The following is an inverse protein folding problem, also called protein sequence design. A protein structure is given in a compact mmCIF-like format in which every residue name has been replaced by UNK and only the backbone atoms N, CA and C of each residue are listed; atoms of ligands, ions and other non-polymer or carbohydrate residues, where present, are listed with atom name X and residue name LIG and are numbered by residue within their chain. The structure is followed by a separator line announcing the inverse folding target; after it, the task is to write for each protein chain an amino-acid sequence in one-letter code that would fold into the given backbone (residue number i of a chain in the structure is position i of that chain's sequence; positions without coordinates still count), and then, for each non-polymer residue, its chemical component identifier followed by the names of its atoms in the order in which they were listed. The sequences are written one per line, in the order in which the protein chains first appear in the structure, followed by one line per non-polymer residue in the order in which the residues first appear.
data_IF_693310141202
#
_entry.id   IF_693310141202
#
_cell.length_a   1.000
_cell.length_b   1.000
_cell.length_c   1.000
_cell.angle_alpha   90.00
_cell.angle_beta   90.00
_cell.angle_gamma   90.00
#
_symmetry.space_group_name_H-M   'P 1'
#
loop_
_entity.id
_entity.type
_entity.pdbx_description
1 polymer ?
#
# COMPACT_ATOMS: atom_id res chain seq x y z
N UNK A 1 -105.56 9.68 5.92
CA UNK A 1 -105.56 10.69 5.31
C UNK A 1 -104.31 11.34 6.24
N UNK A 2 -102.81 12.11 5.41
CA UNK A 2 -101.81 12.42 5.86
C UNK A 2 -100.40 12.49 5.11
N UNK A 3 -100.32 12.62 3.91
CA UNK A 3 -98.85 12.49 3.39
C UNK A 3 -97.85 12.94 4.13
N UNK A 4 -96.48 12.11 4.70
CA UNK A 4 -95.60 13.13 4.92
C UNK A 4 -94.11 12.64 3.73
N UNK A 5 -93.25 14.02 3.31
CA UNK A 5 -92.31 13.84 2.57
C UNK A 5 -91.40 14.00 3.50
N UNK A 6 -90.67 12.95 2.95
CA UNK A 6 -89.41 12.84 3.66
C UNK A 6 -88.59 13.87 2.51
N UNK A 7 -87.68 14.62 3.24
CA UNK A 7 -86.64 15.36 2.34
C UNK A 7 -84.86 14.68 2.61
N UNK A 8 -85.10 14.35 1.63
CA UNK A 8 -83.31 13.63 1.18
C UNK A 8 -82.26 14.40 1.55
N UNK A 9 -81.53 15.01 2.02
CA UNK A 9 -80.22 16.34 2.36
C UNK A 9 -78.95 15.39 1.96
N UNK A 10 -78.46 15.62 0.17
CA UNK A 10 -77.38 15.06 0.00
C UNK A 10 -76.04 15.85 0.37
N UNK A 11 -75.37 15.75 1.40
CA UNK A 11 -74.10 16.01 1.69
C UNK A 11 -72.84 15.73 1.24
N UNK A 12 -72.50 16.85 0.26
CA UNK A 12 -70.77 16.96 -0.80
C UNK A 12 -69.77 17.14 0.35
N UNK A 13 -69.21 15.93 0.59
CA UNK A 13 -68.29 15.91 1.45
C UNK A 13 -67.10 15.93 0.47
N UNK A 14 -66.95 17.62 0.29
CA UNK A 14 -65.29 18.13 -0.27
C UNK A 14 -64.15 17.43 1.07
N UNK A 15 -63.43 16.37 0.20
CA UNK A 15 -62.22 15.43 0.63
C UNK A 15 -61.35 16.82 0.49
N UNK A 16 -60.64 17.57 1.23
CA UNK A 16 -59.09 18.23 0.95
C UNK A 16 -58.15 17.19 1.16
N UNK A 17 -57.64 16.63 0.04
CA UNK A 17 -56.19 15.81 -0.24
C UNK A 17 -55.21 16.11 0.17
N UNK A 18 -54.29 16.59 1.35
CA UNK A 18 -53.14 17.15 1.93
C UNK A 18 -52.03 16.09 0.49
N UNK A 19 -51.79 16.77 0.15
CA UNK A 19 -51.00 16.75 -0.97
C UNK A 19 -49.17 16.52 -0.21
N UNK A 20 -49.00 15.80 0.56
CA UNK A 20 -47.78 15.50 1.39
C UNK A 20 -46.90 15.40 0.59
N UNK A 21 -46.13 16.70 -0.23
CA UNK A 21 -44.97 17.03 -0.79
C UNK A 21 -43.58 16.21 -0.15
N UNK A 22 -43.47 14.96 -0.39
CA UNK A 22 -42.31 14.60 0.13
C UNK A 22 -40.98 15.14 -0.19
N UNK A 23 -40.38 15.79 0.59
CA UNK A 23 -38.85 16.57 -0.02
C UNK A 23 -38.31 15.24 -0.89
N UNK A 24 -38.22 15.38 -2.23
CA UNK A 24 -37.34 14.70 -3.06
C UNK A 24 -35.54 15.09 -2.10
N UNK A 25 -35.09 13.99 -1.00
CA UNK A 25 -33.74 13.93 -1.04
C UNK A 25 -33.03 13.96 -2.38
N UNK A 26 -32.69 14.90 -2.71
CA UNK A 26 -31.37 15.70 -3.28
C UNK A 26 -30.45 14.30 -3.11
N UNK A 27 -30.03 12.73 -3.86
CA UNK A 27 -29.25 12.08 -3.35
C UNK A 27 -27.61 12.69 -3.79
N UNK A 28 -27.38 12.91 -2.46
CA UNK A 28 -26.06 13.81 -2.13
C UNK A 28 -25.10 12.96 -2.76
N UNK A 29 -24.51 13.48 -4.28
CA UNK A 29 -23.59 12.53 -4.98
C UNK A 29 -22.65 11.67 -4.35
N UNK A 30 -22.52 10.28 -4.21
CA UNK A 30 -21.47 9.61 -3.36
C UNK A 30 -19.73 10.32 -3.72
N UNK A 31 -19.19 10.29 -2.63
CA UNK A 31 -18.00 10.56 -2.26
C UNK A 31 -16.89 10.25 -3.06
N UNK A 32 -16.22 10.80 -4.08
CA UNK A 32 -15.24 9.74 -5.15
C UNK A 32 -13.96 10.27 -4.80
N UNK A 33 -13.23 9.28 -3.91
CA UNK A 33 -11.72 8.93 -3.83
C UNK A 33 -10.80 8.09 -5.17
N UNK A 34 -9.57 8.60 -5.81
CA UNK A 34 -8.83 7.79 -6.62
C UNK A 34 -7.82 7.32 -5.76
N UNK A 35 -7.54 6.03 -5.88
CA UNK A 35 -5.97 5.59 -5.65
C UNK A 35 -5.54 4.82 -6.73
N UNK A 36 -4.39 5.44 -6.94
CA UNK A 36 -3.17 5.61 -7.55
C UNK A 36 -2.18 5.17 -6.95
N UNK A 37 -1.69 3.83 -7.32
CA UNK A 37 -0.51 3.09 -7.27
C UNK A 37 0.88 2.65 -8.21
N UNK A 38 1.67 2.37 -7.88
CA UNK A 38 2.98 2.03 -8.88
C UNK A 38 3.64 0.32 -9.13
N UNK A 39 1.98 -0.29 -8.02
CA UNK A 39 2.44 -1.74 -7.50
C UNK A 39 1.45 -2.40 -9.25
N UNK A 40 2.22 -3.35 -9.22
CA UNK A 40 2.24 -4.55 -10.64
C UNK A 40 0.69 -5.18 -10.09
N UNK A 41 0.08 -5.85 -11.17
CA UNK A 41 -1.23 -6.34 -10.33
C UNK A 41 -0.40 -7.64 -9.93
N UNK A 42 -0.02 -8.19 -10.44
CA UNK A 42 1.11 -9.42 -9.71
C UNK A 42 1.49 -9.52 -8.41
N UNK A 43 1.82 -8.13 -8.10
CA UNK A 43 2.21 -8.08 -6.43
C UNK A 43 1.05 -8.38 -5.63
N UNK A 44 1.87 -9.47 -4.62
CA UNK A 44 0.75 -9.59 -3.75
C UNK A 44 0.12 -8.57 -2.38
N UNK A 45 2.17 -7.52 -2.52
CA UNK A 45 2.33 -6.20 -1.19
C UNK A 45 0.97 -6.03 -1.94
N UNK A 46 0.44 -4.97 -2.74
CA UNK A 46 -0.69 -4.24 -3.38
C UNK A 46 -1.61 -4.86 -3.31
N UNK A 47 -2.34 -6.05 -3.31
CA UNK A 47 -3.19 -6.87 -2.81
C UNK A 47 -3.72 -6.46 -1.35
N UNK A 48 -2.69 -6.27 -0.77
CA UNK A 48 -3.02 -5.96 0.67
C UNK A 48 -3.54 -4.77 0.69
N UNK A 49 -2.94 -3.85 -0.07
CA UNK A 49 -2.97 -2.11 0.09
C UNK A 49 -4.61 -2.44 -0.51
N UNK A 50 -5.09 -2.60 -1.52
CA UNK A 50 -6.19 -2.52 -2.44
C UNK A 50 -7.20 -3.20 -1.26
N UNK A 51 -7.34 -4.68 -0.28
CA UNK A 51 -8.54 -4.86 0.34
C UNK A 51 -8.32 -3.69 1.49
N UNK A 52 -7.40 -3.32 2.19
CA UNK A 52 -7.35 -1.96 2.58
C UNK A 52 -8.51 -1.36 2.60
N UNK A 53 -8.22 -0.51 1.33
CA UNK A 53 -8.98 0.54 0.60
C UNK A 53 -10.26 -0.31 0.16
N UNK A 54 -10.39 -1.63 -0.31
CA UNK A 54 -12.51 -1.77 -0.21
C UNK A 54 -12.95 -2.06 1.10
N UNK A 55 -12.05 -2.52 2.03
CA UNK A 55 -12.78 -2.64 3.31
C UNK A 55 -13.26 -0.83 3.91
N UNK A 56 -12.39 -0.13 3.51
CA UNK A 56 -12.67 1.11 3.91
C UNK A 56 -13.59 1.57 3.55
N UNK A 57 -13.84 1.63 1.40
CA UNK A 57 -14.96 1.99 0.83
C UNK A 57 -15.96 1.84 1.00
N UNK A 58 -16.29 0.75 1.79
CA UNK A 58 -18.10 -0.53 1.97
C UNK A 58 -17.91 0.28 2.93
N UNK A 59 -16.99 0.31 4.28
CA UNK A 59 -17.26 0.61 5.86
C UNK A 59 -17.85 2.03 5.65
N UNK A 60 -17.44 3.11 4.96
CA UNK A 60 -17.61 4.55 4.89
C UNK A 60 -18.40 5.42 3.28
N UNK A 61 -19.24 3.90 2.97
CA UNK A 61 -20.17 4.18 1.79
C UNK A 61 -19.52 4.93 0.90
N UNK A 62 -18.46 5.33 0.23
CA UNK A 62 -18.07 5.92 -0.80
C UNK A 62 -17.49 5.28 -1.85
N UNK A 63 -17.42 6.05 -3.34
CA UNK A 63 -17.43 5.33 -4.39
C UNK A 63 -15.60 5.40 -4.27
N UNK A 64 -14.93 4.61 -4.56
CA UNK A 64 -13.27 4.12 -4.92
C UNK A 64 -13.05 3.95 -6.01
N UNK A 65 -12.17 4.37 -6.78
CA UNK A 65 -11.34 3.70 -7.98
C UNK A 65 -10.07 3.40 -7.38
N UNK A 66 -9.51 2.26 -7.68
CA UNK A 66 -8.10 1.59 -7.50
C UNK A 66 -7.69 1.62 -9.37
N UNK A 67 -6.45 2.37 -9.29
CA UNK A 67 -5.82 2.42 -10.45
C UNK A 67 -4.23 1.90 -10.45
N UNK A 68 -3.73 0.83 -11.04
CA UNK A 68 -2.10 0.17 -11.26
C UNK A 68 -1.80 0.56 -12.54
N UNK A 69 -0.69 0.52 -13.19
CA UNK A 69 -0.10 0.34 -13.71
C UNK A 69 -0.19 -1.15 -14.25
N UNK A 70 0.45 -2.17 -15.39
CA UNK A 70 0.54 -3.27 -15.26
C UNK A 70 1.96 -4.01 -14.89
N UNK A 71 3.04 -3.01 -15.26
CA UNK A 71 4.09 -2.69 -14.80
C UNK A 71 4.57 -1.54 -14.34
N UNK A 72 5.94 -1.29 -14.14
CA UNK A 72 6.97 -0.03 -13.27
C UNK A 72 6.35 0.15 -14.49
N UNK A 73 5.34 1.79 -14.99
CA UNK A 73 5.28 2.45 -15.88
C UNK A 73 4.71 3.66 -15.31
N UNK A 74 5.90 4.68 -14.89
CA UNK A 74 5.37 6.15 -14.57
C UNK A 74 4.72 7.05 -15.33
N UNK A 75 4.78 6.74 -16.78
CA UNK A 75 3.72 7.35 -17.69
C UNK A 75 2.44 7.22 -17.50
N UNK A 76 2.25 5.84 -17.79
CA UNK A 76 0.85 5.74 -17.06
C UNK A 76 0.17 6.20 -15.81
N UNK A 77 1.14 5.55 -14.81
CA UNK A 77 0.56 6.26 -13.58
C UNK A 77 0.31 7.43 -13.76
N UNK A 78 1.21 8.56 -14.34
CA UNK A 78 1.44 10.16 -14.62
C UNK A 78 -0.35 10.28 -15.02
N UNK A 79 -0.78 9.57 -15.95
CA UNK A 79 -2.23 9.59 -16.80
C UNK A 79 -3.36 8.72 -15.71
N UNK A 80 -2.70 8.38 -15.20
CA UNK A 80 -4.22 8.06 -14.20
C UNK A 80 -4.92 8.96 -12.99
N UNK A 81 -3.43 9.86 -12.50
CA UNK A 81 -3.22 10.94 -11.52
C UNK A 81 -4.02 12.11 -12.22
N UNK A 82 -3.60 12.22 -13.66
CA UNK A 82 -4.92 13.32 -14.57
C UNK A 82 -6.05 13.27 -14.94
N UNK A 83 -6.13 12.04 -15.10
CA UNK A 83 -7.69 11.32 -14.84
C UNK A 83 -8.44 11.26 -13.55
N UNK A 84 -7.73 11.00 -12.70
CA UNK A 84 -8.52 11.66 -11.27
C UNK A 84 -8.70 12.93 -10.64
N UNK A 85 -7.79 13.84 -11.37
CA UNK A 85 -8.31 15.28 -11.97
C UNK A 85 -9.09 15.69 -12.11
N UNK A 86 -9.36 14.90 -13.92
CA UNK A 86 -10.81 15.73 -14.53
C UNK A 86 -11.78 14.88 -14.16
N UNK A 87 -12.09 13.91 -13.58
CA UNK A 87 -12.99 13.39 -13.06
C UNK A 87 -13.22 13.98 -11.47
N UNK A 88 -13.15 15.13 -11.12
CA UNK A 88 -12.80 16.36 -9.89
C UNK A 88 -13.17 15.19 -8.40
N UNK A 89 -12.19 14.10 -8.18
CA UNK A 89 -11.99 13.27 -7.27
C UNK A 89 -12.53 14.30 -5.94
N UNK A 90 -12.80 14.02 -4.80
CA UNK A 90 -13.00 14.56 -3.33
C UNK A 90 -11.96 14.19 -2.90
N UNK A 91 -10.81 13.50 -2.97
CA UNK A 91 -9.56 12.58 -2.66
C UNK A 91 -8.71 11.91 -3.45
N UNK A 92 -7.41 12.01 -3.51
CA UNK A 92 -6.46 11.38 -3.80
C UNK A 92 -5.44 10.90 -3.28
N UNK A 93 -5.45 9.43 -3.28
CA UNK A 93 -4.44 8.51 -2.47
C UNK A 93 -3.10 8.14 -3.54
N UNK A 94 -2.10 8.47 -3.23
CA UNK A 94 -0.64 8.22 -4.40
C UNK A 94 0.58 7.61 -3.79
N UNK A 95 0.92 6.70 -4.34
CA UNK A 95 2.13 6.54 -4.33
C UNK A 95 2.92 7.25 -5.04
N UNK A 96 4.31 7.36 -4.44
CA UNK A 96 5.36 8.57 -5.34
C UNK A 96 6.98 7.62 -5.50
N UNK A 97 7.08 6.38 -6.24
CA UNK A 97 8.27 5.79 -6.52
C UNK A 97 9.49 6.62 -7.57
N UNK A 98 9.19 7.50 -8.03
CA UNK A 98 9.94 8.50 -8.78
C UNK A 98 9.32 9.45 -8.53
N UNK A 99 9.67 10.71 -8.31
CA UNK A 99 9.40 11.97 -8.22
C UNK A 99 9.65 12.71 -9.17
N UNK A 100 10.48 12.62 -10.29
CA UNK A 100 10.58 13.61 -11.83
C UNK A 100 9.50 13.04 -12.40
N UNK A 101 9.08 12.11 -12.36
CA UNK A 101 7.89 11.78 -13.42
C UNK A 101 6.84 11.64 -12.91
N UNK A 102 6.46 11.88 -11.72
CA UNK A 102 4.90 12.13 -11.09
C UNK A 102 4.53 13.36 -10.14
N UNK A 103 5.79 14.13 -9.54
CA UNK A 103 5.52 15.58 -9.32
C UNK A 103 4.79 16.48 -9.90
N UNK A 104 4.63 16.47 -11.46
CA UNK A 104 4.15 17.12 -11.98
C UNK A 104 2.66 16.97 -11.65
N UNK A 105 1.90 16.04 -11.74
CA UNK A 105 0.52 15.57 -12.21
C UNK A 105 -0.20 15.89 -10.37
N UNK A 106 0.80 14.95 -9.39
CA UNK A 106 0.32 14.91 -7.85
C UNK A 106 0.29 16.53 -7.33
N UNK A 107 0.99 17.72 -8.05
CA UNK A 107 0.84 18.80 -7.99
C UNK A 107 0.01 19.65 -8.69
N UNK A 108 -0.60 18.97 -9.71
CA UNK A 108 -2.03 19.34 -10.41
C UNK A 108 -2.93 19.34 -9.86
N UNK A 109 -3.05 17.73 -9.10
CA UNK A 109 -4.42 17.52 -8.35
C UNK A 109 -3.92 18.54 -6.84
N UNK A 110 -3.04 18.79 -6.38
CA UNK A 110 -2.88 19.56 -5.34
C UNK A 110 -3.39 20.68 -5.75
N UNK A 111 -2.99 21.60 -6.54
CA UNK A 111 -3.65 22.60 -7.24
C UNK A 111 -5.15 23.00 -7.50
N UNK A 112 -5.20 21.88 -8.11
CA UNK A 112 -6.98 21.85 -8.11
C UNK A 112 -7.69 21.71 -6.55
N UNK A 113 -7.39 21.37 -5.95
CA UNK A 113 -7.78 21.85 -4.44
C UNK A 113 -8.66 20.42 -4.36
N UNK A 114 -7.51 19.30 -4.82
CA UNK A 114 -8.41 17.63 -4.42
C UNK A 114 -7.03 17.40 -3.19
N UNK A 115 -7.70 17.05 -2.22
CA UNK A 115 -6.88 16.96 -1.17
C UNK A 115 -5.76 15.53 -1.95
N UNK A 116 -4.36 15.46 -1.17
CA UNK A 116 -3.73 14.49 -1.55
C UNK A 116 -3.23 13.70 -0.24
N UNK A 117 -3.16 12.45 0.13
CA UNK A 117 -2.73 11.35 0.55
C UNK A 117 -1.49 10.75 -0.26
N UNK A 118 -0.15 10.89 0.40
CA UNK A 118 0.77 9.91 0.15
C UNK A 118 1.12 9.06 0.54
N UNK A 119 1.05 7.85 -0.04
CA UNK A 119 1.50 6.19 0.57
C UNK A 119 2.76 5.67 0.20
N UNK A 120 3.45 4.46 0.99
CA UNK A 120 4.59 3.71 0.62
C UNK A 120 5.31 4.95 0.13
N UNK A 121 5.91 5.40 -1.09
CA UNK A 121 6.68 5.96 -1.59
C UNK A 121 6.28 7.18 -1.58
N UNK A 122 7.56 8.24 -0.98
CA UNK A 122 7.45 9.55 -1.61
C UNK A 122 7.03 10.37 -0.32
N UNK A 123 8.23 10.19 0.92
CA UNK A 123 6.99 10.55 1.91
C UNK A 123 7.92 11.91 1.75
N UNK A 124 8.95 12.27 1.54
CA UNK A 124 9.97 13.28 1.13
C UNK A 124 8.66 14.57 0.55
N UNK A 125 8.22 13.66 -0.77
CA UNK A 125 7.61 14.93 -1.25
C UNK A 125 6.65 15.07 -0.86
N UNK A 126 5.91 15.01 -0.08
CA UNK A 126 4.29 15.67 0.96
C UNK A 126 4.30 16.68 0.68
N UNK A 127 5.10 17.81 1.32
CA UNK A 127 5.61 18.91 1.16
C UNK A 127 5.74 19.95 -0.07
N UNK A 128 6.39 19.63 -1.23
CA UNK A 128 6.92 19.79 -2.33
C UNK A 128 5.51 19.53 -3.57
N UNK A 129 4.70 18.83 -3.40
CA UNK A 129 3.60 18.53 -4.46
C UNK A 129 2.53 18.97 -3.58
N UNK A 130 2.77 19.65 -2.56
CA UNK A 130 1.10 20.11 -1.55
C UNK A 130 0.36 19.24 -1.07
N UNK A 131 0.55 18.07 -1.06
CA UNK A 131 -0.05 16.66 -0.29
C UNK A 131 -0.25 16.72 1.24
N UNK A 132 -1.37 16.40 1.48
CA UNK A 132 -2.07 17.06 2.89
C UNK A 132 -1.04 16.46 3.98
N UNK A 133 -0.24 14.68 4.14
CA UNK A 133 0.38 14.09 4.90
C UNK A 133 0.33 12.66 3.78
N UNK A 134 1.25 12.13 4.35
CA UNK A 134 2.12 10.71 4.07
C UNK A 134 1.60 9.04 5.46
N UNK A 135 1.38 8.07 4.80
CA UNK A 135 0.23 7.16 5.58
C UNK A 135 1.53 6.03 5.17
N UNK A 136 2.30 5.76 5.83
CA UNK A 136 3.59 4.14 5.47
C UNK A 136 4.01 3.82 6.48
N UNK A 137 5.72 3.25 6.28
CA UNK A 137 6.20 3.47 7.41
C UNK A 137 7.83 4.29 7.69
N UNK A 138 8.05 4.02 8.79
CA UNK A 138 9.13 5.28 8.72
C UNK A 138 10.27 4.75 7.94
N UNK A 139 11.17 6.23 7.44
CA UNK A 139 12.35 5.96 6.74
C UNK A 139 12.88 4.66 6.24
N UNK A 140 13.54 4.37 5.22
CA UNK A 140 13.70 2.82 4.59
C UNK A 140 15.29 2.86 4.36
N UNK A 141 15.78 4.09 5.10
CA UNK A 141 17.27 4.49 5.24
C UNK A 141 17.49 3.96 6.44
N UNK A 142 16.75 4.06 7.30
CA UNK A 142 16.56 3.44 8.84
C UNK A 142 16.41 2.27 9.07
N UNK A 143 15.75 1.57 8.00
CA UNK A 143 14.98 0.09 8.41
C UNK A 143 16.55 -0.76 7.46
N UNK A 144 16.81 0.30 6.14
CA UNK A 144 18.13 -0.99 5.98
C UNK A 144 18.87 -0.88 7.09
N UNK A 145 19.77 0.06 7.68
CA UNK A 145 20.40 0.28 8.99
C UNK A 145 20.17 -0.79 10.03
N UNK A 146 18.70 -1.06 10.46
CA UNK A 146 18.36 -1.88 11.07
C UNK A 146 18.13 -3.13 10.59
N UNK A 147 18.12 -3.62 9.35
CA UNK A 147 17.91 -4.83 8.90
C UNK A 147 19.28 -5.52 9.12
N UNK A 148 21.04 -4.49 8.41
CA UNK A 148 22.24 -5.07 8.45
C UNK A 148 22.44 -5.37 10.21
N UNK A 149 21.95 -4.55 10.93
CA UNK A 149 22.36 -4.78 12.35
C UNK A 149 22.24 -5.74 12.82
N UNK A 150 20.49 -6.24 12.32
CA UNK A 150 20.38 -7.89 12.92
C UNK A 150 20.73 -8.64 12.35
N UNK A 151 20.87 -8.96 10.78
CA UNK A 151 22.33 -10.02 9.97
C UNK A 151 23.60 -9.72 10.63
N UNK A 152 23.97 -8.46 11.19
CA UNK A 152 25.42 -8.56 11.85
C UNK A 152 25.32 -9.55 13.24
N UNK A 153 24.46 -9.28 13.77
CA UNK A 153 24.04 -9.98 15.06
C UNK A 153 23.80 -11.38 15.00
N UNK A 154 23.24 -11.65 13.85
CA UNK A 154 23.26 -13.17 13.25
C UNK A 154 24.75 -13.86 12.82
N UNK A 155 25.26 -12.80 12.83
CA UNK A 155 26.83 -13.37 12.46
C UNK A 155 27.11 -13.20 10.65
N UNK A 156 26.56 -12.50 10.44
CA UNK A 156 26.91 -11.77 8.62
C UNK A 156 28.14 -10.92 8.61
N UNK A 157 29.05 -11.00 7.97
CA UNK A 157 29.96 -9.97 7.90
C UNK A 157 30.12 -9.67 6.91
N UNK A 158 29.72 -9.92 5.59
CA UNK A 158 29.14 -9.23 4.01
C UNK A 158 27.81 -9.43 3.77
N UNK A 159 26.77 -8.67 3.12
CA UNK A 159 25.91 -8.79 2.96
C UNK A 159 25.42 -7.97 1.41
N UNK A 160 24.16 -8.51 0.79
CA UNK A 160 24.07 -8.16 -0.23
C UNK A 160 22.07 -7.90 -0.20
N UNK A 161 21.88 -6.08 -0.14
CA UNK A 161 20.57 -5.95 -0.25
C UNK A 161 20.29 -6.20 -1.74
N UNK A 162 19.16 -6.81 -1.93
CA UNK A 162 18.33 -7.51 -3.00
C UNK A 162 17.33 -6.11 -3.89
N UNK A 163 17.46 -5.64 -4.63
CA UNK A 163 16.65 -4.38 -5.40
C UNK A 163 15.83 -5.30 -6.67
N UNK A 164 14.26 -5.40 -6.13
CA UNK A 164 13.78 -5.41 -7.56
C UNK A 164 12.83 -4.65 -8.40
N UNK A 165 13.14 -3.50 -7.69
CA UNK A 165 12.84 -2.23 -8.47
C UNK A 165 13.67 -0.87 -8.31
N UNK A 166 14.52 -1.26 -9.04
CA UNK A 166 16.05 -0.08 -9.62
C UNK A 166 14.93 1.45 -9.79
N UNK A 167 15.79 2.43 -8.86
CA UNK A 167 15.56 3.30 -9.40
C UNK A 167 13.61 3.94 -8.22
N UNK A 168 13.35 3.24 -7.40
CA UNK A 168 12.30 3.21 -6.78
C UNK A 168 13.03 3.78 -5.50
N UNK A 169 12.44 5.14 -5.33
CA UNK A 169 13.09 5.79 -3.87
C UNK A 169 13.33 5.11 -2.55
N UNK A 170 12.32 4.73 -2.51
CA UNK A 170 12.64 3.72 -1.19
C UNK A 170 13.20 2.66 -1.02
N UNK A 171 13.82 1.94 -2.27
CA UNK A 171 14.27 0.80 -2.30
C UNK A 171 15.59 1.54 -2.26
N UNK A 172 16.51 2.18 -3.09
CA UNK A 172 17.11 2.42 -3.31
C UNK A 172 17.56 3.03 -1.68
N UNK A 173 17.26 3.84 -0.90
CA UNK A 173 17.35 4.46 0.44
C UNK A 173 17.07 3.42 1.52
N UNK A 174 16.58 2.07 1.41
CA UNK A 174 16.85 0.93 1.97
C UNK A 174 17.90 0.50 2.02
N UNK A 175 18.71 -0.05 0.37
CA UNK A 175 19.55 -0.50 0.42
C UNK A 175 21.08 0.48 0.87
N UNK A 176 20.94 1.96 0.56
CA UNK A 176 21.90 2.65 1.02
C UNK A 176 22.04 2.70 2.55
N UNK A 177 21.11 2.59 2.93
CA UNK A 177 21.08 2.27 4.98
C UNK A 177 21.29 1.39 4.88
N UNK A 178 21.35 0.41 4.64
CA UNK A 178 21.56 -1.46 4.44
C UNK A 178 23.45 -1.05 4.21
N UNK A 179 23.57 -0.78 3.34
CA UNK A 179 25.40 -0.26 3.07
C UNK A 179 25.96 0.00 4.58
N UNK A 180 24.83 1.23 4.90
CA UNK A 180 25.61 2.27 6.03
C UNK A 180 25.65 1.42 7.45
N UNK A 181 24.55 0.32 7.42
CA UNK A 181 24.71 -0.41 8.64
C UNK A 181 25.26 -1.41 8.35
N UNK A 182 25.98 -2.01 7.34
CA UNK A 182 26.77 -3.18 7.17
C UNK A 182 28.70 -2.29 7.39
N UNK A 183 28.90 -1.26 7.78
CA UNK A 183 29.85 -0.34 7.74
C UNK A 183 30.83 -0.61 6.33
N UNK A 184 30.48 -0.54 5.25
CA UNK A 184 30.72 -0.55 3.83
C UNK A 184 31.00 -2.33 3.35
N UNK A 185 30.39 -3.17 4.21
CA UNK A 185 30.53 -4.39 3.77
C UNK A 185 29.28 -5.27 3.40
N UNK A 186 28.29 -4.02 3.02
CA UNK A 186 27.05 -4.12 2.05
C UNK A 186 27.09 -3.64 0.65
N UNK A 187 26.58 -4.94 0.11
CA UNK A 187 26.24 -4.02 -1.52
C UNK A 187 24.87 -4.46 -1.99
N UNK A 188 25.06 -3.72 -3.20
CA UNK A 188 23.73 -4.17 -4.65
C UNK A 188 23.49 -4.78 -5.32
N UNK A 189 22.56 -5.46 -5.26
CA UNK A 189 22.17 -5.95 -6.71
C UNK A 189 20.63 -5.83 -7.26
N UNK A 190 20.40 -6.32 -8.43
CA UNK A 190 19.38 -5.78 -9.09
C UNK A 190 18.50 -6.66 -8.93
N UNK A 191 17.46 -7.49 -9.08
CA UNK A 191 16.99 -8.81 -9.33
C UNK A 191 15.69 -8.24 -9.77
N UNK A 192 14.46 -9.06 -10.20
CA UNK A 192 13.05 -8.60 -10.89
C UNK A 192 11.94 -9.70 -10.05
N UNK A 193 10.75 -9.51 -10.34
CA UNK A 193 10.07 -10.44 -9.62
C UNK A 193 9.75 -11.95 -10.46
N UNK A 194 10.36 -11.86 -11.50
CA UNK A 194 10.45 -13.38 -12.34
C UNK A 194 11.51 -13.82 -11.44
N UNK A 195 10.90 -15.63 -11.03
CA UNK A 195 11.83 -16.35 -10.33
C UNK A 195 12.57 -16.94 -10.97
N UNK A 196 12.91 -16.89 -12.45
CA UNK A 196 13.85 -17.72 -12.97
C UNK A 196 15.17 -16.30 -13.66
N UNK A 197 14.62 -15.03 -13.43
CA UNK A 197 15.41 -14.13 -13.15
C UNK A 197 16.14 -14.21 -12.08
N UNK A 198 15.20 -13.82 -11.49
CA UNK A 198 15.79 -14.07 -9.47
C UNK A 198 16.86 -15.10 -9.54
N UNK A 199 16.80 -15.84 -9.66
CA UNK A 199 17.61 -17.27 -9.94
C UNK A 199 18.89 -17.14 -10.42
N UNK A 200 18.79 -16.57 -11.18
CA UNK A 200 19.96 -16.27 -12.64
C UNK A 200 21.07 -15.62 -12.16
N UNK A 201 20.36 -14.44 -11.68
CA UNK A 201 21.01 -13.20 -11.01
C UNK A 201 21.32 -13.32 -9.72
N UNK A 202 20.94 -14.08 -8.86
CA UNK A 202 21.27 -14.30 -7.84
C UNK A 202 22.33 -15.03 -7.53
N UNK A 203 22.12 -16.08 -7.81
CA UNK A 203 23.07 -17.32 -8.71
C UNK A 203 24.59 -16.72 -8.87
N UNK A 204 24.38 -16.12 -10.23
CA UNK A 204 25.17 -15.87 -10.57
C UNK A 204 26.23 -14.44 -9.66
N UNK A 205 25.64 -13.84 -8.50
CA UNK A 205 26.40 -12.74 -7.95
C UNK A 205 26.78 -13.61 -6.85
N UNK A 206 26.28 -14.84 -6.00
CA UNK A 206 27.00 -15.33 -4.93
C UNK A 206 27.84 -16.13 -5.61
N UNK A 207 28.18 -16.78 -6.51
CA UNK A 207 29.52 -17.49 -6.88
C UNK A 207 30.49 -16.78 -7.55
N UNK A 208 30.36 -15.22 -7.92
CA UNK A 208 30.99 -14.38 -7.90
C UNK A 208 31.63 -13.54 -6.53
N UNK A 209 30.79 -13.56 -5.48
CA UNK A 209 31.10 -13.28 -4.25
C UNK A 209 30.75 -13.98 -3.26
N UNK A 210 31.53 -15.28 -3.15
CA UNK A 210 31.68 -16.34 -2.50
C UNK A 210 31.95 -15.89 -0.34
N UNK A 211 31.93 -14.55 -0.42
CA UNK A 211 32.53 -14.31 1.00
C UNK A 211 31.30 -13.19 1.79
N UNK A 212 30.16 -13.35 0.81
CA UNK A 212 28.83 -13.26 1.13
C UNK A 212 27.86 -13.74 1.78
N UNK A 213 27.55 -13.83 2.79
CA UNK A 213 26.82 -14.82 3.57
C UNK A 213 25.39 -14.02 4.37
N UNK A 214 24.96 -12.92 4.11
CA UNK A 214 23.76 -12.45 4.57
C UNK A 214 23.05 -11.36 3.10
N UNK A 215 21.80 -11.55 3.23
CA UNK A 215 20.67 -10.96 1.86
C UNK A 215 19.62 -10.46 2.55
N UNK A 216 19.67 -9.27 2.11
CA UNK A 216 18.49 -8.16 2.67
C UNK A 216 17.07 -7.99 1.33
N UNK A 217 16.61 -8.73 1.35
CA UNK A 217 14.99 -8.81 0.01
C UNK A 217 14.28 -7.53 0.47
N UNK A 218 14.00 -6.37 -0.51
CA UNK A 218 13.31 -5.74 -0.13
C UNK A 218 11.72 -6.04 -1.04
N UNK A 219 11.23 -7.20 -0.37
CA UNK A 219 9.61 -7.06 -0.35
C UNK A 219 9.71 -8.54 -0.37
N UNK A 220 8.19 -9.28 0.06
CA UNK A 220 7.67 -10.46 -0.07
C UNK A 220 8.20 -11.25 -1.40
N UNK A 221 7.46 -10.74 -2.21
CA UNK A 221 7.72 -11.53 -3.66
C UNK A 221 8.84 -11.93 -3.78
N UNK A 222 9.99 -10.88 -3.93
CA UNK A 222 11.52 -10.95 -4.08
C UNK A 222 12.12 -12.39 -2.83
N UNK A 223 11.84 -12.13 -1.88
CA UNK A 223 12.26 -12.59 -0.76
C UNK A 223 12.04 -14.23 -1.01
N UNK A 224 10.46 -14.47 -1.63
CA UNK A 224 10.40 -16.22 -1.66
C UNK A 224 11.03 -16.28 -3.00
N UNK A 225 11.32 -15.59 -3.68
CA UNK A 225 11.99 -15.97 -5.03
C UNK A 225 13.04 -16.33 -4.65
N UNK A 226 13.95 -15.58 -3.92
CA UNK A 226 15.39 -16.05 -3.57
C UNK A 226 15.87 -17.36 -2.14
N UNK A 227 14.40 -17.28 -1.29
CA UNK A 227 14.56 -18.62 -0.42
C UNK A 227 14.47 -19.76 -1.63
N UNK A 228 13.41 -19.89 -2.67
CA UNK A 228 13.09 -20.94 -3.79
C UNK A 228 14.67 -20.99 -4.22
N UNK A 229 15.03 -20.42 -4.84
CA UNK A 229 16.17 -20.01 -5.96
C UNK A 229 17.14 -20.69 -4.81
N UNK A 230 17.43 -20.65 -3.77
CA UNK A 230 18.43 -21.23 -2.46
C UNK A 230 18.51 -22.90 -2.32
N UNK A 231 16.78 -22.78 -1.92
CA UNK A 231 16.89 -24.14 -1.65
C UNK A 231 17.09 -25.29 -3.13
N UNK A 232 16.48 -24.83 -4.16
CA UNK A 232 16.75 -25.72 -4.85
C UNK A 232 18.24 -25.92 -5.39
N UNK A 233 18.99 -24.90 -5.05
CA UNK A 233 20.41 -25.15 -5.20
C UNK A 233 21.43 -25.64 -4.03
N UNK A 234 20.69 -26.32 -2.91
CA UNK A 234 20.95 -26.81 -1.98
C UNK A 234 21.78 -25.66 -1.04
N UNK A 235 21.88 -24.17 -0.84
CA UNK A 235 22.57 -23.31 -0.37
C UNK A 235 21.86 -22.77 0.64
N UNK A 236 20.70 -23.08 0.94
CA UNK A 236 19.83 -22.01 1.69
C UNK A 236 20.65 -22.09 3.21
N UNK A 237 21.26 -22.90 4.02
CA UNK A 237 21.53 -22.86 5.21
C UNK A 237 23.61 -22.19 5.25
N UNK A 238 23.54 -21.69 4.13
CA UNK A 238 24.81 -20.78 3.90
C UNK A 238 24.55 -19.57 4.29
N UNK A 239 23.42 -18.81 3.57
CA UNK A 239 23.02 -17.35 4.21
C UNK A 239 22.11 -17.05 5.17
N UNK A 240 22.33 -16.04 5.52
CA UNK A 240 20.64 -15.08 6.72
C UNK A 240 20.73 -14.15 5.83
N UNK A 241 19.30 -14.47 5.79
CA UNK A 241 17.75 -13.63 5.06
C UNK A 241 17.36 -13.05 5.78
N UNK A 242 17.27 -11.47 5.88
CA UNK A 242 16.11 -10.88 6.21
C UNK A 242 15.34 -10.24 4.91
N UNK A 243 14.07 -9.56 5.26
CA UNK A 243 13.21 -9.17 4.50
C UNK A 243 12.45 -8.02 4.51
N UNK A 244 11.75 -7.38 3.96
CA UNK A 244 10.60 -6.46 4.01
C UNK A 244 8.92 -7.05 3.59
N UNK A 245 8.60 -7.09 4.11
CA UNK A 245 6.85 -7.52 4.05
C UNK A 245 7.11 -8.92 4.17
N UNK A 246 5.45 -8.94 4.37
CA UNK A 246 4.95 -10.58 5.36
C UNK A 246 4.17 -10.82 4.07
N UNK A 247 4.21 -12.32 4.02
CA UNK A 247 3.33 -13.15 3.02
C UNK A 247 3.37 -14.58 3.35
N UNK A 248 2.14 -14.94 2.98
CA UNK A 248 1.94 -16.25 3.20
C UNK A 248 2.81 -17.30 2.63
N UNK A 249 4.05 -17.32 2.10
CA UNK A 249 5.38 -17.74 1.64
C UNK A 249 6.50 -17.26 2.74
N UNK A 250 6.78 -15.70 3.25
CA UNK A 250 7.46 -15.58 3.83
C UNK A 250 7.73 -15.60 4.98
N UNK A 251 5.76 -16.02 5.40
CA UNK A 251 5.45 -16.51 6.62
C UNK A 251 6.14 -18.43 6.86
N UNK A 252 5.83 -18.97 5.93
CA UNK A 252 6.35 -19.95 5.43
C UNK A 252 7.82 -20.62 6.29
N UNK A 253 8.76 -19.32 5.10
CA UNK A 253 10.25 -19.02 5.11
C UNK A 253 10.15 -19.05 7.04
N UNK A 254 9.62 -18.03 7.26
CA UNK A 254 10.12 -17.83 8.87
C UNK A 254 9.84 -19.04 9.52
N UNK A 255 8.88 -19.45 9.65
CA UNK A 255 8.41 -21.07 10.86
C UNK A 255 9.40 -21.80 10.37
N UNK A 256 10.01 -21.73 8.99
CA UNK A 256 11.51 -23.01 8.62
C UNK A 256 12.75 -22.52 9.01
N UNK A 257 13.01 -20.98 9.76
CA UNK A 257 13.66 -20.53 9.90
C UNK A 257 14.94 -20.38 8.31
N UNK A 258 14.41 -20.64 7.32
CA UNK A 258 15.36 -19.76 5.58
C UNK A 258 15.22 -18.02 5.79
N UNK A 259 14.32 -17.86 6.60
CA UNK A 259 14.61 -15.93 6.87
C UNK A 259 14.39 -16.15 8.16
N UNK A 260 15.36 -14.91 9.01
CA UNK A 260 15.22 -14.84 9.92
C UNK A 260 14.28 -13.47 10.92
N UNK A 261 14.10 -12.60 9.75
CA UNK A 261 12.82 -11.38 10.19
C UNK A 261 12.72 -11.12 9.14
N UNK A 262 11.49 -10.95 8.80
CA UNK A 262 10.69 -9.70 8.75
C UNK A 262 10.36 -8.37 9.05
N UNK A 263 10.47 -7.34 8.01
CA UNK A 263 9.78 -5.93 8.61
C UNK A 263 8.91 -5.60 7.75
N UNK A 264 7.20 -5.83 8.52
CA UNK A 264 5.85 -5.38 8.62
C UNK A 264 5.74 -4.69 8.07
N UNK A 265 5.11 -3.40 6.80
CA UNK A 265 4.47 -1.71 6.99
C UNK A 265 3.36 -2.37 7.17
N UNK A 266 2.41 -3.14 7.17
CA UNK A 266 1.29 -2.82 7.69
C UNK A 266 0.39 -2.52 6.46
N UNK A 267 0.17 -3.11 4.99
CA UNK A 267 -0.29 -2.35 4.08
C UNK A 267 -1.64 -2.01 3.84
N UNK A 268 -2.08 -3.23 4.51
CA UNK A 268 -3.67 -3.02 4.77
C UNK A 268 -4.08 -1.35 5.51
N UNK A 269 -3.60 -0.74 6.27
CA UNK A 269 -3.59 0.34 6.80
C UNK A 269 -3.06 1.42 5.84
N UNK A 270 -2.25 1.10 5.00
CA UNK A 270 -1.84 2.10 4.01
C UNK A 270 -2.84 2.62 3.08
N UNK A 271 -4.10 1.37 2.81
CA UNK A 271 -4.85 1.37 2.15
C UNK A 271 -6.36 1.56 2.40
N UNK A 272 -6.23 1.48 4.14
CA UNK A 272 -7.49 1.61 4.79
C UNK A 272 -7.76 3.26 5.24
N UNK A 273 -6.68 3.58 5.86
CA UNK A 273 -6.58 4.82 6.80
C UNK A 273 -6.86 6.34 5.68
N UNK A 274 -5.86 6.11 4.64
CA UNK A 274 -6.58 7.51 3.28
C UNK A 274 -7.59 7.67 3.35
N UNK A 275 -8.68 6.79 2.86
CA UNK A 275 -9.93 5.99 2.84
C UNK A 275 -10.62 6.72 3.41
N UNK A 276 -10.65 6.29 4.94
CA UNK A 276 -11.28 7.13 5.78
C UNK A 276 -11.17 8.30 6.12
N UNK A 277 -9.69 8.73 6.03
CA UNK A 277 -9.76 9.97 6.11
C UNK A 277 -9.90 11.23 4.97
N UNK A 278 -9.99 10.83 3.79
CA UNK A 278 -10.47 11.75 2.94
C UNK A 278 -11.77 11.59 2.94
N UNK A 279 -12.75 10.63 3.29
CA UNK A 279 -14.35 10.57 3.43
C UNK A 279 -14.34 11.83 4.48
N UNK A 280 -13.54 11.50 5.66
CA UNK A 280 -13.91 12.41 6.68
C UNK A 280 -13.53 14.41 6.29
N UNK A 281 -12.39 14.32 5.55
CA UNK A 281 -12.37 15.43 5.12
C UNK A 281 -13.60 16.33 4.23
N UNK A 282 -13.87 15.12 3.23
CA UNK A 282 -15.04 15.27 2.55
C UNK A 282 -16.18 15.90 3.24
N UNK A 283 -16.47 15.01 4.22
CA UNK A 283 -18.17 15.49 5.20
C UNK A 283 -17.41 16.67 5.68
N UNK A 284 -16.62 16.66 6.56
CA UNK A 284 -16.21 17.85 7.85
C UNK A 284 -15.18 18.11 7.88
N UNK A 285 -14.38 18.35 6.86
CA UNK A 285 -13.19 19.05 6.53
C UNK A 285 -11.34 18.71 7.89
N UNK A 286 -11.89 17.68 8.17
CA UNK A 286 -10.96 16.81 9.21
C UNK A 286 -10.01 15.80 8.36
N UNK A 287 -8.54 16.28 8.97
CA UNK A 287 -7.61 15.54 8.17
C UNK A 287 -6.00 15.59 9.36
N UNK A 288 -5.55 14.91 9.72
CA UNK A 288 -4.47 14.53 10.69
C UNK A 288 -3.67 16.16 10.33
N UNK A 289 -2.57 16.23 10.85
CA UNK A 289 -1.74 17.42 10.82
C UNK A 289 -0.52 16.78 10.48
N UNK A 290 -0.63 15.81 10.77
CA UNK A 290 1.04 14.69 10.88
C UNK A 290 1.11 13.22 10.31
N UNK A 291 2.28 13.51 9.50
CA UNK A 291 2.16 12.02 8.91
C UNK A 291 1.99 10.28 9.77
N UNK A 292 1.24 9.51 9.36
CA UNK A 292 0.87 8.51 10.09
C UNK A 292 2.04 7.08 9.88
N UNK A 293 2.45 6.94 10.55
CA UNK A 293 3.40 5.79 10.35
C UNK A 293 2.60 4.36 11.31
N UNK A 294 3.14 3.47 9.41
CA UNK A 294 2.42 2.04 9.96
C UNK A 294 3.02 0.86 10.19
N UNK A 295 4.31 1.10 9.96
CA UNK A 295 5.62 0.48 10.72
C UNK A 295 6.65 0.76 10.87
N UNK A 296 7.88 0.27 10.68
CA UNK A 296 7.95 -1.35 10.31
C UNK A 296 7.87 -1.97 12.01
N UNK A 297 7.23 -3.09 11.81
CA UNK A 297 6.93 -4.44 12.79
C UNK A 297 8.00 -5.51 12.34
N UNK A 298 8.83 -5.79 13.73
CA UNK A 298 10.00 -6.55 12.96
C UNK A 298 8.75 -7.70 13.47
N UNK A 299 9.04 -8.82 12.50
CA UNK A 299 8.08 -10.12 12.62
C UNK A 299 9.08 -11.40 12.47
N UNK A 300 8.93 -12.11 13.43
CA UNK A 300 9.87 -13.54 13.92
C UNK A 300 9.37 -14.87 13.31
N UNK A 301 10.29 -15.57 13.32
CA UNK A 301 9.41 -16.93 13.47
C UNK A 301 8.21 -17.34 14.59
N UNK A 302 8.80 -16.42 16.01
CA UNK A 302 7.68 -16.32 16.99
C UNK A 302 6.18 -15.76 16.62
N UNK A 303 6.06 -15.13 16.30
CA UNK A 303 5.06 -14.05 15.46
C UNK A 303 3.98 -14.86 14.50
N UNK A 304 4.79 -16.15 13.82
CA UNK A 304 3.89 -16.73 12.45
C UNK A 304 2.69 -17.15 12.96
N UNK A 305 2.24 -17.60 13.82
CA UNK A 305 1.12 -18.39 14.02
C UNK A 305 0.22 -17.28 14.33
N UNK A 306 0.62 -16.20 15.04
CA UNK A 306 -0.17 -15.24 15.25
C UNK A 306 -0.76 -14.25 13.61
N UNK A 307 -0.08 -14.15 13.17
CA UNK A 307 -0.06 -13.56 11.83
C UNK A 307 -0.55 -14.02 10.45
N UNK A 308 0.01 -15.69 10.01
CA UNK A 308 -1.19 -16.50 9.56
C UNK A 308 -2.25 -16.34 9.50
N UNK A 309 -3.05 -16.17 10.43
CA UNK A 309 -4.46 -15.94 10.75
C UNK A 309 -4.81 -14.80 9.88
N UNK A 310 -4.12 -13.81 10.07
CA UNK A 310 -4.33 -12.22 9.49
C UNK A 310 -3.97 -12.39 7.39
N UNK A 311 -2.51 -13.06 7.57
CA UNK A 311 -2.48 -12.95 6.25
C UNK A 311 -3.52 -13.92 5.15
N UNK A 312 -3.99 -14.86 5.56
CA UNK A 312 -5.03 -15.59 5.07
C UNK A 312 -6.13 -14.87 4.89
N UNK A 313 -6.41 -13.81 5.46
CA UNK A 313 -8.05 -12.79 5.17
C UNK A 313 -7.45 -11.72 4.57
N UNK A 314 -6.14 -11.83 4.04
CA UNK A 314 -5.38 -10.05 2.90
C UNK A 314 -5.28 -9.33 4.42
N UNK A 315 -5.04 -9.56 5.31
CA UNK A 315 -4.75 -8.18 6.28
C UNK A 315 -3.51 -8.33 6.50
N UNK A 316 -2.46 -8.89 6.20
CA UNK A 316 -1.22 -9.00 6.19
C UNK A 316 -0.57 -9.99 5.08
#
# INVERSE_FOLDING_TARGET
MRQGYLAIASGVALGLGLLVSQPLALAKDAIKIAVVTHGQSSDSYWGVVKKGVDDAAKLMGVDVSYDAPQTTDMVAMSRMIDAAVTQKVQGLVVSIPDAEALDKSVKAAAAAGIPVIVIDSGEDEVQKVGAKLYVGTTSYFEQGELAAKRLIAAGVKKGVCANHEPGNLVNESACDGFKKGMDGNGDRMEISLDPTDTASRMNAYLSAHPDVNGILALGAPPAANIVAALRQGGAISKYKIGNFDVSGDTLTALSKKDILFSFDSAQYMMGYLPVVMLTLNAKFGLLPIKNIYTGPTPVTAADVDKIAVLSKKGIR
#
